data_IF_762753660309
#
_entry.id   IF_762753660309
#
_cell.length_a   1.000
_cell.length_b   1.000
_cell.length_c   1.000
_cell.angle_alpha   90.00
_cell.angle_beta   90.00
_cell.angle_gamma   90.00
#
_symmetry.space_group_name_H-M   'P 1'
#
loop_
_entity.id
_entity.type
_entity.pdbx_description
1 polymer ?
#
# COMPACT_ATOMS: atom_id res chain seq x y z
N UNK A 1 -17.63 -10.64 -18.00
CA UNK A 1 -16.98 -9.71 -18.97
C UNK A 1 -17.03 -8.70 -19.23
N UNK A 2 -18.19 -8.06 -19.30
CA UNK A 2 -18.57 -6.79 -19.51
C UNK A 2 -18.02 -5.84 -18.76
N UNK A 3 -17.77 -6.04 -17.18
CA UNK A 3 -16.68 -4.73 -16.37
C UNK A 3 -15.24 -4.93 -16.48
N UNK A 4 -14.62 -5.73 -17.49
CA UNK A 4 -13.08 -5.85 -17.36
C UNK A 4 -12.61 -5.63 -18.98
N UNK A 5 -11.29 -4.84 -19.22
CA UNK A 5 -10.76 -4.90 -20.27
C UNK A 5 -10.59 -6.30 -20.77
N UNK A 6 -10.75 -6.06 -22.37
CA UNK A 6 -10.79 -7.03 -22.95
C UNK A 6 -8.88 -7.21 -23.68
N UNK A 7 -8.93 -8.50 -23.65
CA UNK A 7 -7.58 -9.03 -23.87
C UNK A 7 -7.35 -10.20 -24.93
N UNK A 8 -6.69 -9.56 -25.99
CA UNK A 8 -6.20 -11.05 -27.11
C UNK A 8 -4.81 -10.90 -27.29
N UNK A 9 -4.22 -12.40 -27.33
CA UNK A 9 -3.38 -12.62 -27.37
C UNK A 9 -2.93 -13.42 -28.59
N UNK A 10 -1.65 -14.20 -29.33
CA UNK A 10 -2.02 -14.99 -30.48
C UNK A 10 -1.08 -16.29 -29.23
N UNK A 11 -0.70 -15.96 -27.54
CA UNK A 11 -0.21 -16.93 -27.03
C UNK A 11 -1.43 -17.20 -26.27
N UNK A 12 -2.32 -18.20 -26.64
CA UNK A 12 -2.92 -18.57 -25.80
C UNK A 12 -3.28 -18.87 -24.00
N UNK A 13 -2.00 -19.00 -23.79
CA UNK A 13 -2.14 -18.98 -22.37
C UNK A 13 -1.62 -18.08 -21.79
N UNK A 14 -1.37 -16.77 -22.19
CA UNK A 14 -0.93 -15.60 -21.33
C UNK A 14 -2.93 -15.09 -21.84
N UNK A 15 -3.67 -15.60 -22.57
CA UNK A 15 -4.92 -15.09 -22.79
C UNK A 15 -6.22 -15.80 -21.75
N UNK A 16 -5.39 -16.76 -21.33
CA UNK A 16 -6.48 -18.07 -20.22
C UNK A 16 -6.08 -17.24 -18.77
N UNK A 17 -4.50 -16.94 -18.76
CA UNK A 17 -3.99 -16.53 -18.07
C UNK A 17 -4.50 -15.01 -17.21
N UNK A 18 -5.09 -14.11 -18.07
CA UNK A 18 -5.12 -13.07 -17.83
C UNK A 18 -7.01 -13.12 -17.67
N UNK A 19 -7.93 -13.62 -18.10
CA UNK A 19 -9.21 -14.26 -17.59
C UNK A 19 -9.18 -15.15 -16.59
N UNK A 20 -8.24 -15.82 -16.25
CA UNK A 20 -8.92 -16.74 -14.82
C UNK A 20 -7.70 -15.66 -13.70
N UNK A 21 -7.05 -14.87 -13.56
CA UNK A 21 -7.17 -13.37 -12.85
C UNK A 21 -8.20 -12.87 -12.40
N UNK A 22 -8.98 -12.46 -13.61
CA UNK A 22 -10.21 -11.41 -13.18
C UNK A 22 -11.53 -12.71 -12.54
N UNK A 23 -11.59 -13.95 -13.06
CA UNK A 23 -12.24 -14.75 -12.31
C UNK A 23 -12.13 -15.36 -11.22
N UNK A 24 -10.75 -14.88 -10.53
CA UNK A 24 -10.44 -15.09 -9.58
C UNK A 24 -10.41 -13.71 -8.44
N UNK A 25 -10.13 -12.52 -8.95
CA UNK A 25 -10.35 -11.30 -8.33
C UNK A 25 -11.61 -11.16 -7.81
N UNK A 26 -12.75 -11.72 -8.99
CA UNK A 26 -14.15 -11.69 -9.18
C UNK A 26 -14.98 -12.64 -7.25
N UNK A 27 -14.19 -13.94 -7.14
CA UNK A 27 -14.13 -14.78 -6.27
C UNK A 27 -14.05 -14.22 -4.92
N UNK A 28 -13.15 -13.34 -4.77
CA UNK A 28 -12.42 -12.70 -3.72
C UNK A 28 -13.11 -11.02 -3.05
N UNK A 29 -14.31 -10.96 -4.44
CA UNK A 29 -15.06 -9.53 -3.49
C UNK A 29 -15.95 -10.08 -3.16
N UNK A 30 -16.66 -9.57 -1.97
CA UNK A 30 -17.26 -9.98 -0.97
C UNK A 30 -18.74 -9.07 -0.74
N UNK A 31 -19.66 -9.38 -0.86
CA UNK A 31 -21.05 -7.91 0.03
C UNK A 31 -20.89 -7.94 1.15
N UNK A 32 -20.96 -7.03 1.83
CA UNK A 32 -21.12 -6.72 3.38
C UNK A 32 -21.86 -5.79 3.91
N UNK A 33 -22.34 -5.60 4.85
CA UNK A 33 -23.58 -4.26 5.71
C UNK A 33 -23.32 -2.98 5.25
N UNK A 34 -21.85 -2.69 5.10
CA UNK A 34 -21.42 -1.92 4.55
C UNK A 34 -20.33 -1.47 3.75
N UNK A 35 -20.93 -2.09 2.30
CA UNK A 35 -20.31 -1.88 0.68
C UNK A 35 -19.57 -3.36 0.58
N UNK A 36 -19.26 -3.53 -0.57
CA UNK A 36 -18.30 -4.38 -0.90
C UNK A 36 -16.68 -4.03 -0.10
N UNK A 37 -16.22 -5.30 0.18
CA UNK A 37 -14.96 -5.66 0.76
C UNK A 37 -14.06 -6.53 -0.19
N UNK A 38 -12.93 -7.03 0.11
CA UNK A 38 -12.26 -7.78 -0.96
C UNK A 38 -11.44 -8.53 -0.01
N UNK A 39 -11.96 -10.59 -0.13
CA UNK A 39 -10.83 -10.68 0.83
C UNK A 39 -10.52 -12.20 0.24
N UNK A 40 -9.48 -12.95 0.28
CA UNK A 40 -8.63 -14.26 0.50
C UNK A 40 -9.08 -15.32 1.23
N UNK A 41 -9.94 -15.02 2.61
CA UNK A 41 -9.94 -15.67 3.64
C UNK A 41 -11.16 -16.20 3.46
N UNK A 42 -11.88 -17.23 3.29
CA UNK A 42 -13.02 -18.37 3.52
C UNK A 42 -13.45 -18.24 5.10
N UNK A 43 -12.26 -18.79 6.04
CA UNK A 43 -12.41 -18.74 7.44
C UNK A 43 -11.99 -17.54 8.22
N UNK A 44 -13.13 -17.18 9.11
CA UNK A 44 -12.35 -15.76 9.95
C UNK A 44 -10.91 -15.65 10.33
N UNK A 45 -10.34 -15.06 10.03
CA UNK A 45 -8.97 -14.98 11.26
C UNK A 45 -8.94 -14.17 12.22
N UNK A 46 -8.42 -14.09 12.78
CA UNK A 46 -7.60 -13.92 14.25
C UNK A 46 -6.77 -11.91 13.95
N UNK A 47 -5.87 -12.30 13.31
CA UNK A 47 -5.32 -11.23 12.43
C UNK A 47 -5.91 -10.32 11.35
N UNK A 48 -6.83 -10.90 10.47
CA UNK A 48 -7.93 -9.92 9.69
C UNK A 48 -9.36 -8.94 10.69
N UNK A 49 -9.42 -8.15 9.93
CA UNK A 49 -10.50 -6.90 10.19
C UNK A 49 -12.02 -7.74 10.46
N UNK A 50 -12.71 -6.95 10.48
CA UNK A 50 -14.10 -6.99 9.78
C UNK A 50 -14.73 -7.62 9.06
N UNK A 51 -15.53 -8.37 8.74
CA UNK A 51 -15.55 -9.12 7.37
C UNK A 51 -14.28 -9.98 6.81
N UNK A 52 -13.47 -10.08 7.76
CA UNK A 52 -12.28 -10.83 7.11
C UNK A 52 -11.19 -10.30 6.49
N UNK A 53 -11.38 -8.88 6.30
CA UNK A 53 -10.53 -8.09 5.09
C UNK A 53 -9.22 -8.34 6.27
N UNK A 54 -8.02 -7.88 5.34
CA UNK A 54 -6.71 -7.97 5.85
C UNK A 54 -5.94 -7.05 4.94
N UNK A 55 -5.39 -5.96 5.39
CA UNK A 55 -4.94 -4.25 5.42
C UNK A 55 -3.48 -4.19 4.25
N UNK A 56 -2.94 -5.91 4.71
CA UNK A 56 -1.76 -5.79 3.48
C UNK A 56 -1.85 -5.81 2.06
N UNK A 57 -3.23 -6.10 1.85
CA UNK A 57 -3.40 -6.79 0.70
C UNK A 57 -4.40 -5.52 -0.12
N UNK A 58 -4.54 -4.02 0.29
CA UNK A 58 -5.49 -3.47 0.26
C UNK A 58 -5.09 -2.34 -1.17
N UNK A 59 -3.49 -1.87 -1.37
CA UNK A 59 -2.56 -1.63 -2.09
C UNK A 59 -2.54 -2.77 -3.54
N UNK A 60 -2.67 -3.47 -3.38
CA UNK A 60 -3.31 -4.86 -4.50
C UNK A 60 -4.29 -4.52 -5.48
N UNK A 61 -5.29 -4.48 -4.17
CA UNK A 61 -6.85 -5.09 -4.74
C UNK A 61 -6.83 -3.46 -5.11
N UNK A 62 -6.51 -2.12 -5.16
CA UNK A 62 -6.55 -1.31 -5.62
C UNK A 62 -5.83 -1.56 -7.29
N UNK A 63 -4.75 -1.61 -7.22
CA UNK A 63 -4.62 -1.86 -8.18
C UNK A 63 -4.64 -2.80 -9.36
N UNK A 64 -5.03 -4.47 -8.85
CA UNK A 64 -6.02 -5.10 -9.69
C UNK A 64 -7.40 -4.34 -10.24
N UNK A 65 -7.69 -3.40 -9.37
CA UNK A 65 -9.46 -3.42 -9.48
C UNK A 65 -9.31 -2.22 -10.09
N UNK A 66 -8.41 -1.29 -10.45
CA UNK A 66 -8.67 0.36 -11.05
C UNK A 66 -9.17 -0.14 -12.29
N UNK A 67 -8.85 -1.37 -13.16
CA UNK A 67 -8.90 -1.57 -14.68
C UNK A 67 -10.43 -1.82 -14.56
N UNK A 68 -11.30 -2.14 -13.70
CA UNK A 68 -12.56 -2.38 -13.68
C UNK A 68 -13.55 -1.01 -14.54
N UNK A 69 -14.30 -1.40 -15.51
CA UNK A 69 -15.19 -0.37 -16.27
C UNK A 69 -16.22 0.44 -15.23
N UNK A 70 -16.76 -0.42 -14.83
CA UNK A 70 -17.29 -0.20 -13.06
C UNK A 70 -16.67 0.43 -12.03
N UNK A 71 -16.78 1.43 -11.64
CA UNK A 71 -15.89 2.06 -10.32
C UNK A 71 -16.41 1.56 -9.24
N UNK A 72 -18.05 1.01 -8.95
CA UNK A 72 -18.47 1.12 -7.92
C UNK A 72 -17.78 -0.33 -6.48
N UNK A 73 -17.59 -1.39 -7.60
CA UNK A 73 -16.93 -2.02 -6.83
C UNK A 73 -15.59 -1.54 -5.90
N UNK A 74 -14.48 -1.25 -6.71
CA UNK A 74 -13.06 -0.39 -6.33
C UNK A 74 -14.01 0.76 -5.20
N UNK A 75 -14.75 1.65 -5.65
CA UNK A 75 -14.93 2.41 -4.86
C UNK A 75 -15.51 1.94 -3.00
N UNK A 76 -16.90 1.07 -3.67
CA UNK A 76 -17.12 0.71 -2.47
C UNK A 76 -16.24 0.08 -1.44
N UNK A 77 -14.85 -0.81 -2.34
CA UNK A 77 -13.97 -1.70 -1.54
C UNK A 77 -12.98 -0.70 -0.66
N UNK A 78 -12.43 0.73 -0.99
CA UNK A 78 -11.62 1.51 -0.39
C UNK A 78 -12.34 2.05 0.64
N UNK A 79 -13.57 2.42 0.84
CA UNK A 79 -15.23 3.28 1.58
C UNK A 79 -15.23 2.22 2.60
N UNK A 80 -15.23 1.25 2.23
CA UNK A 80 -15.33 -0.18 3.57
C UNK A 80 -13.82 -0.36 4.45
N UNK A 81 -12.71 0.35 3.75
CA UNK A 81 -11.70 0.35 4.28
C UNK A 81 -11.57 1.46 5.44
N UNK A 82 -11.85 2.48 4.70
CA UNK A 82 -11.81 4.40 4.95
C UNK A 82 -12.97 4.18 6.25
N UNK A 83 -14.00 4.12 6.35
CA UNK A 83 -15.64 4.85 6.49
C UNK A 83 -16.47 3.41 6.75
N UNK A 84 -15.83 2.13 6.61
CA UNK A 84 -16.68 1.20 6.93
C UNK A 84 -16.87 0.76 8.59
N UNK A 85 -16.02 1.30 9.52
CA UNK A 85 -16.48 1.39 10.93
C UNK A 85 -16.92 1.87 12.03
N UNK A 86 -17.91 2.17 11.74
CA UNK A 86 -19.10 3.78 11.79
C UNK A 86 -18.81 4.66 11.59
N UNK A 87 -18.71 4.80 10.07
CA UNK A 87 -18.08 6.15 9.33
C UNK A 87 -16.47 6.04 9.59
N UNK A 88 -16.11 5.52 10.37
CA UNK A 88 -14.76 5.65 10.47
C UNK A 88 -13.92 4.36 9.44
N UNK A 89 -12.18 4.52 9.71
CA UNK A 89 -11.53 3.50 9.04
C UNK A 89 -11.91 2.04 10.31
N UNK A 90 -11.39 0.95 9.34
CA UNK A 90 -11.33 -0.10 10.11
C UNK A 90 -9.99 -0.02 10.87
N UNK A 91 -10.74 -0.81 12.02
CA UNK A 91 -9.54 -1.35 13.11
C UNK A 91 -8.88 -1.53 12.82
N UNK A 92 -8.61 -2.66 12.31
CA UNK A 92 -7.14 -3.07 11.78
C UNK A 92 -5.78 -2.54 10.45
N UNK A 93 -6.49 -1.19 10.06
CA UNK A 93 -6.22 -0.67 9.06
C UNK A 93 -4.65 -0.28 8.60
N UNK A 94 -4.27 0.26 10.21
CA UNK A 94 -2.35 0.48 9.88
C UNK A 94 -2.13 -0.62 10.65
N UNK A 95 -2.71 -2.19 10.76
CA UNK A 95 -1.61 -3.53 11.44
C UNK A 95 -0.73 -3.55 10.43
N UNK A 96 -0.84 -3.85 9.25
CA UNK A 96 -0.06 -4.23 8.26
C UNK A 96 0.85 -3.14 7.10
N UNK A 97 2.00 -3.00 6.74
CA UNK A 97 2.31 -2.19 5.70
C UNK A 97 1.63 -2.32 4.70
N UNK A 98 1.69 -0.81 4.32
CA UNK A 98 0.61 -0.56 3.02
C UNK A 98 1.02 0.77 2.33
N UNK A 99 0.19 0.85 1.18
CA UNK A 99 0.74 2.07 0.21
C UNK A 99 -0.69 2.25 -0.40
N UNK A 100 -1.20 2.95 0.21
CA UNK A 100 -3.28 2.78 0.13
C UNK A 100 -3.09 4.62 -0.18
N UNK A 101 -2.17 5.39 -0.24
CA UNK A 101 -2.62 6.53 -0.72
C UNK A 101 -1.95 6.71 -2.32
N UNK A 102 -0.79 6.21 -2.34
CA UNK A 102 0.07 5.82 -3.62
C UNK A 102 -1.14 5.08 -4.43
N UNK A 103 -1.93 3.91 -4.11
CA UNK A 103 -2.55 2.87 -4.95
C UNK A 103 -4.10 3.89 -5.34
N UNK A 104 -4.82 4.51 -4.64
CA UNK A 104 -5.55 5.46 -5.01
C UNK A 104 -5.01 6.52 -5.41
N UNK A 105 -4.03 7.17 -5.80
CA UNK A 105 -3.48 7.79 -6.95
C UNK A 105 -3.53 7.13 -8.46
N UNK A 106 -2.84 6.08 -8.24
CA UNK A 106 -2.78 4.99 -9.34
C UNK A 106 -4.05 4.96 -9.86
N UNK A 107 -4.99 4.29 -9.18
CA UNK A 107 -6.45 4.58 -9.32
C UNK A 107 -7.17 5.85 -10.53
N UNK A 108 -7.20 6.52 -9.95
CA UNK A 108 -7.26 8.33 -10.32
C UNK A 108 -6.11 8.05 -11.77
N UNK A 109 -5.18 7.62 -11.77
CA UNK A 109 -4.65 8.26 -13.24
C UNK A 109 -5.19 7.32 -14.26
N UNK A 110 -5.76 6.22 -13.79
CA UNK A 110 -6.51 5.44 -14.82
C UNK A 110 -7.67 5.75 -15.48
N UNK A 111 -8.62 6.53 -14.35
CA UNK A 111 -9.83 6.45 -14.64
C UNK A 111 -10.19 8.24 -14.61
N UNK A 112 -9.40 8.79 -13.81
CA UNK A 112 -9.48 10.11 -14.03
C UNK A 112 -10.25 10.88 -13.65
N UNK A 113 -11.35 10.10 -12.27
CA UNK A 113 -11.86 10.34 -11.51
C UNK A 113 -11.14 11.41 -10.43
N UNK A 114 -11.05 12.84 -10.24
CA UNK A 114 -10.68 13.82 -9.37
C UNK A 114 -11.95 14.14 -8.32
N UNK A 115 -12.99 14.34 -8.68
CA UNK A 115 -13.73 14.01 -7.53
C UNK A 115 -14.01 13.08 -6.28
N UNK A 116 -13.88 12.15 -6.89
CA UNK A 116 -13.84 10.74 -5.70
C UNK A 116 -12.09 11.03 -5.16
N UNK A 117 -11.05 11.37 -5.83
CA UNK A 117 -9.48 11.65 -5.18
C UNK A 117 -9.33 12.54 -3.98
N UNK A 118 -10.17 13.91 -4.65
CA UNK A 118 -10.79 14.59 -3.61
C UNK A 118 -11.06 14.01 -2.45
N UNK A 119 -12.16 13.47 -2.26
CA UNK A 119 -13.20 13.17 -0.82
C UNK A 119 -12.28 12.26 -0.69
N UNK A 120 -11.31 11.29 -0.88
CA UNK A 120 -10.82 10.35 -0.13
C UNK A 120 -9.38 11.22 0.11
N UNK A 121 -9.08 12.54 0.16
CA UNK A 121 -7.93 13.32 0.37
C UNK A 121 -7.68 13.24 2.20
N UNK A 122 -8.85 13.42 2.43
CA UNK A 122 -8.86 13.67 4.26
C UNK A 122 -8.17 12.43 4.60
N UNK A 123 -9.67 11.11 4.30
CA UNK A 123 -8.50 10.25 4.84
C UNK A 123 -7.61 9.22 4.27
N UNK A 124 -7.00 9.49 3.36
CA UNK A 124 -5.82 9.26 3.11
C UNK A 124 -4.49 10.21 3.74
N UNK A 125 -4.80 11.47 4.07
CA UNK A 125 -3.90 12.55 5.02
C UNK A 125 -3.93 11.46 6.06
N UNK A 126 -4.71 11.36 6.93
CA UNK A 126 -5.18 10.97 8.43
C UNK A 126 -4.42 9.82 8.38
N UNK A 127 -4.80 8.44 7.43
CA UNK A 127 -3.79 7.44 7.49
C UNK A 127 -2.72 7.99 7.70
N UNK A 128 -1.54 8.20 6.86
CA UNK A 128 -0.71 9.04 6.91
C UNK A 128 0.19 9.55 8.17
N UNK A 129 -0.87 10.27 8.81
CA UNK A 129 -0.37 10.57 10.10
C UNK A 129 -0.13 9.38 10.85
N UNK A 130 -1.27 9.01 11.13
CA UNK A 130 -1.72 8.02 12.13
C UNK A 130 -0.22 7.24 12.18
N UNK A 131 0.36 6.52 10.80
CA UNK A 131 1.72 5.82 10.61
C UNK A 131 2.79 6.68 11.01
N UNK A 132 2.61 8.33 10.85
CA UNK A 132 3.65 9.26 11.46
C UNK A 132 4.25 8.90 13.02
N UNK A 133 2.84 9.13 13.79
CA UNK A 133 2.52 9.19 15.37
C UNK A 133 2.71 7.65 16.24
N UNK A 134 2.68 6.28 15.03
CA UNK A 134 2.99 5.19 15.49
C UNK A 134 4.01 4.26 15.45
N UNK A 135 4.57 4.72 14.20
CA UNK A 135 5.29 4.03 13.71
C UNK A 135 6.88 4.56 13.23
N UNK A 136 7.07 6.02 13.42
CA UNK A 136 8.21 6.76 13.11
C UNK A 136 9.12 6.80 14.12
N UNK A 137 10.56 6.12 13.85
CA UNK A 137 11.93 6.52 14.55
C UNK A 137 12.40 7.69 15.11
N UNK A 138 13.01 7.71 16.17
CA UNK A 138 13.84 8.81 16.13
C UNK A 138 14.75 9.49 14.89
N UNK A 139 14.92 8.66 13.92
CA UNK A 139 16.11 9.30 13.13
C UNK A 139 15.05 9.51 11.81
N UNK A 140 13.92 9.46 11.39
CA UNK A 140 12.81 10.02 10.77
C UNK A 140 12.19 8.61 9.97
N UNK A 141 13.22 7.77 10.14
CA UNK A 141 12.79 6.10 9.13
C UNK A 141 11.49 5.61 9.87
N UNK A 142 10.48 4.64 9.31
CA UNK A 142 9.55 4.15 9.93
C UNK A 142 9.98 2.49 10.32
N UNK A 143 9.34 1.89 11.23
CA UNK A 143 9.60 0.41 11.83
C UNK A 143 8.71 -0.69 11.62
N UNK A 144 8.77 -1.53 11.11
CA UNK A 144 7.85 -2.52 10.90
C UNK A 144 8.47 -3.90 11.51
N UNK A 145 7.18 -4.91 12.25
CA UNK A 145 7.59 -6.05 12.03
C UNK A 145 7.28 -7.27 10.84
N UNK A 146 8.31 -8.30 10.92
CA UNK A 146 8.34 -8.73 10.08
C UNK A 146 7.13 -9.62 8.94
N UNK A 147 6.45 -10.17 10.56
CA UNK A 147 4.87 -10.52 9.71
C UNK A 147 4.27 -9.77 8.95
N UNK A 148 4.09 -8.34 10.31
CA UNK A 148 3.06 -7.13 9.83
C UNK A 148 3.82 -6.57 8.39
N UNK A 149 5.11 -6.80 7.97
CA UNK A 149 5.86 -6.11 6.49
C UNK A 149 5.31 -7.14 5.45
N UNK A 150 4.27 -8.51 5.47
CA UNK A 150 4.63 -9.32 4.56
C UNK A 150 5.61 -10.25 4.73
N UNK A 151 6.17 -10.95 5.78
CA UNK A 151 7.35 -11.58 5.74
C UNK A 151 7.57 -12.46 7.07
N UNK A 152 6.69 -13.36 6.96
CA UNK A 152 6.20 -14.18 8.00
C UNK A 152 7.70 -14.93 8.86
N UNK A 153 8.52 -15.12 7.70
CA UNK A 153 9.77 -16.39 8.04
C UNK A 153 11.03 -15.02 7.76
N UNK A 154 11.35 -14.25 8.47
CA UNK A 154 12.28 -13.56 7.80
C UNK A 154 13.75 -13.86 8.46
N UNK A 155 14.87 -13.57 7.80
CA UNK A 155 15.81 -14.03 7.92
C UNK A 155 16.69 -12.27 8.64
N UNK A 156 16.32 -11.04 8.38
CA UNK A 156 16.86 -9.97 8.59
C UNK A 156 16.27 -9.50 10.12
N UNK A 157 15.00 -10.15 10.30
CA UNK A 157 14.14 -10.07 11.50
C UNK A 157 13.72 -10.92 12.15
N UNK A 158 13.33 -10.14 13.82
CA UNK A 158 12.61 -11.26 14.52
C UNK A 158 11.25 -10.72 14.51
N UNK A 159 10.22 -11.75 14.69
CA UNK A 159 8.90 -11.71 14.56
C UNK A 159 8.08 -10.90 15.58
N UNK A 160 8.69 -9.77 16.00
CA UNK A 160 8.43 -8.72 16.38
C UNK A 160 9.34 -7.34 17.23
N UNK A 161 9.67 -7.76 16.20
CA UNK A 161 10.82 -6.74 16.28
C UNK A 161 10.64 -5.35 15.40
N UNK A 162 10.60 -4.05 16.48
CA UNK A 162 10.62 -2.84 15.84
C UNK A 162 11.94 -2.15 14.90
N UNK A 163 11.94 -2.86 13.74
CA UNK A 163 13.15 -2.20 12.18
C UNK A 163 12.75 -1.74 11.54
N UNK A 164 13.96 -0.91 10.95
CA UNK A 164 13.53 0.14 9.44
C UNK A 164 13.64 -0.68 8.75
N UNK A 165 12.43 -1.16 8.02
CA UNK A 165 12.81 -2.18 7.22
C UNK A 165 12.40 -1.35 5.35
N UNK A 166 12.97 -1.82 4.27
CA UNK A 166 12.86 -1.22 3.28
C UNK A 166 11.09 -0.96 2.59
N UNK A 167 10.50 -2.50 3.24
CA UNK A 167 9.25 -2.49 2.50
C UNK A 167 8.06 -1.03 3.05
N UNK A 168 8.22 -0.69 4.50
CA UNK A 168 7.27 0.21 5.36
C UNK A 168 8.06 1.60 5.01
N UNK A 169 9.08 2.19 5.15
CA UNK A 169 9.86 2.95 4.17
C UNK A 169 9.33 3.44 2.91
N UNK A 170 9.63 2.42 2.18
CA UNK A 170 9.00 2.69 0.98
C UNK A 170 8.03 2.66 0.41
N UNK A 171 6.93 2.58 1.22
CA UNK A 171 5.01 2.67 1.34
C UNK A 171 5.24 3.84 1.50
N UNK A 172 5.83 4.39 2.51
CA UNK A 172 5.80 5.61 3.33
C UNK A 172 6.20 6.92 2.31
N UNK A 173 7.37 6.66 1.19
CA UNK A 173 7.42 7.26 0.34
C UNK A 173 6.60 7.68 -0.61
N UNK A 174 6.23 6.34 -1.31
CA UNK A 174 5.18 6.49 -2.17
C UNK A 174 3.62 7.08 -1.95
N UNK A 175 3.26 6.83 -0.73
CA UNK A 175 2.25 7.49 0.01
C UNK A 175 2.30 8.82 0.26
N UNK A 176 3.54 9.34 0.66
CA UNK A 176 4.18 10.73 0.67
C UNK A 176 4.10 11.66 -1.16
N UNK A 177 4.57 10.90 -1.69
CA UNK A 177 4.71 11.41 -3.31
C UNK A 177 3.16 11.54 -3.52
N UNK A 178 2.27 10.64 -3.08
CA UNK A 178 0.73 10.35 -4.14
C UNK A 178 -0.23 11.88 -3.11
N UNK A 179 0.36 12.07 -1.83
CA UNK A 179 -0.52 12.99 -0.96
C UNK A 179 0.00 14.53 -1.74
N UNK A 180 1.42 14.41 -1.83
CA UNK A 180 1.89 15.77 -2.50
C UNK A 180 1.60 16.18 -3.97
N UNK A 181 0.97 14.75 -4.62
CA UNK A 181 0.37 15.01 -5.76
C UNK A 181 -1.25 15.05 -5.89
N UNK A 182 -1.95 14.65 -4.86
CA UNK A 182 -3.00 15.12 -4.67
C UNK A 182 -3.27 16.67 -3.68
N UNK A 183 -2.58 17.37 -3.36
CA UNK A 183 -2.26 18.58 -2.56
C UNK A 183 -1.87 19.59 -4.07
N UNK A 184 -1.24 18.96 -4.85
CA UNK A 184 -1.17 19.95 -6.32
C UNK A 184 -2.08 19.85 -7.19
N UNK A 185 -3.00 18.61 -7.54
CA UNK A 185 -4.46 18.32 -8.09
C UNK A 185 -5.76 19.24 -7.20
N UNK A 186 -5.79 19.38 -6.20
CA UNK A 186 -6.72 19.75 -4.92
C UNK A 186 -6.02 21.48 -4.71
N UNK A 187 -5.32 22.30 -5.25
CA UNK A 187 -4.87 23.94 -5.36
C UNK A 187 -4.25 23.55 -3.80
N UNK A 188 -3.89 22.32 -2.90
CA UNK A 188 -3.42 23.19 -1.53
C UNK A 188 -1.92 22.87 -1.41
N UNK A 189 -1.53 24.31 -2.07
CA UNK A 189 0.07 24.06 -1.86
C UNK A 189 0.80 24.17 -0.41
N UNK A 190 -0.08 23.57 0.74
CA UNK A 190 0.39 23.58 1.94
C UNK A 190 1.11 21.88 1.96
N UNK A 191 -0.65 21.09 1.80
CA UNK A 191 0.03 19.67 1.85
C UNK A 191 0.47 19.18 0.76
N UNK A 192 0.52 20.24 -0.72
CA UNK A 192 1.90 19.63 -1.78
C UNK A 192 3.71 20.05 -1.14
N UNK A 193 3.32 20.89 -0.31
CA UNK A 193 5.09 21.25 -0.10
C UNK A 193 5.24 20.27 1.35
N UNK A 194 4.16 20.06 1.87
CA UNK A 194 4.82 19.36 3.17
C UNK A 194 4.79 17.85 3.05
N UNK A 195 4.12 17.44 2.03
CA UNK A 195 4.17 15.87 1.65
C UNK A 195 5.82 15.73 0.48
N UNK A 196 5.65 16.75 -0.37
CA UNK A 196 6.83 16.80 -1.11
C UNK A 196 8.59 16.35 -0.31
N UNK A 197 8.83 17.43 0.58
CA UNK A 197 9.46 17.86 1.68
C UNK A 197 9.80 16.18 2.37
N UNK A 198 8.46 15.48 2.68
CA UNK A 198 8.23 14.58 3.26
C UNK A 198 8.96 13.39 2.52
N UNK A 199 8.84 12.99 1.44
CA UNK A 199 8.78 12.10 0.67
C UNK A 199 10.37 12.12 0.07
N UNK A 200 10.93 13.78 -0.29
CA UNK A 200 12.82 13.88 -0.45
C UNK A 200 13.40 13.63 0.98
N UNK A 201 12.70 13.95 1.83
CA UNK A 201 13.54 13.27 3.23
C UNK A 201 13.57 11.97 3.68
N UNK A 202 12.41 11.28 3.22
CA UNK A 202 12.07 9.83 3.30
C UNK A 202 13.32 8.96 2.42
N UNK A 203 13.74 9.54 0.59
CA UNK A 203 14.37 9.44 -0.36
C UNK A 203 15.87 9.38 0.41
N UNK A 204 16.35 10.24 1.23
CA UNK A 204 17.82 10.11 1.51
C UNK A 204 17.89 9.63 2.98
N UNK A 205 17.09 9.54 3.64
CA UNK A 205 16.95 8.51 4.74
C UNK A 205 17.21 6.63 4.35
N UNK A 206 16.77 6.73 3.18
CA UNK A 206 16.36 5.18 3.27
C UNK A 206 17.73 4.82 2.64
N UNK A 207 18.37 5.91 0.94
CA UNK A 207 19.77 5.90 0.51
C UNK A 207 20.57 6.03 0.94
N UNK A 208 20.36 6.39 2.30
CA UNK A 208 21.88 6.52 3.31
C UNK A 208 21.96 5.47 4.23
N UNK A 209 20.74 5.11 4.96
CA UNK A 209 20.30 4.43 6.05
C UNK A 209 20.18 2.36 5.84
N UNK A 210 19.86 2.93 4.62
CA UNK A 210 18.91 1.04 4.53
C UNK A 210 19.98 0.71 3.33
N UNK A 211 20.96 1.02 2.50
CA UNK A 211 21.41 0.76 1.06
C UNK A 211 22.82 0.40 2.33
N UNK A 212 22.83 -1.22 1.77
CA UNK A 212 24.06 -1.99 2.50
C UNK A 212 25.23 -1.82 0.83
N UNK A 213 26.59 -1.06 1.28
CA UNK A 213 27.46 -0.90 -0.32
C UNK A 213 27.99 -2.00 -0.56
N UNK A 214 28.42 -2.98 0.78
CA UNK A 214 28.68 -4.36 0.62
C UNK A 214 28.00 -4.87 -0.44
N UNK A 215 27.06 -5.26 -0.07
CA UNK A 215 25.94 -6.13 -1.07
C UNK A 215 25.49 -5.24 -2.22
N UNK A 216 24.96 -4.17 -2.70
CA UNK A 216 24.83 -3.38 -3.27
C UNK A 216 23.05 -3.60 -3.71
N UNK A 217 22.79 -3.48 -2.24
CA UNK A 217 21.14 -3.79 -1.69
C UNK A 217 20.39 -3.43 -0.88
N UNK A 218 19.27 -2.87 -0.80
CA UNK A 218 18.64 -2.28 0.43
C UNK A 218 18.22 -3.73 1.16
N UNK A 219 18.86 -3.08 2.75
CA UNK A 219 18.35 -4.41 3.75
C UNK A 219 17.72 -3.74 4.45
N UNK A 220 16.84 -4.37 5.87
CA UNK A 220 16.67 -4.36 7.21
C UNK A 220 17.39 -3.65 8.04
N UNK A 221 17.55 -2.37 8.76
CA UNK A 221 18.26 -2.14 9.29
C UNK A 221 18.16 -2.64 11.06
N UNK A 222 18.58 -3.18 11.78
CA UNK A 222 18.12 -3.22 12.95
C UNK A 222 18.58 -1.93 14.23
N UNK A 223 18.45 -2.33 15.45
CA UNK A 223 18.84 -0.58 16.38
C UNK A 223 20.02 -0.53 15.53
N UNK A 224 21.42 -0.73 15.45
CA UNK A 224 22.40 -0.15 15.64
C UNK A 224 23.13 -0.58 14.10
N UNK A 225 22.97 -1.73 13.70
CA UNK A 225 23.60 -1.92 12.20
C UNK A 225 22.33 -2.85 11.17
N UNK A 226 22.99 -2.78 9.88
CA UNK A 226 22.23 -3.29 8.96
C UNK A 226 22.25 -4.87 9.34
N UNK A 227 21.01 -5.34 9.25
CA UNK A 227 20.49 -6.83 9.12
C UNK A 227 21.90 -7.71 8.26
N UNK A 228 22.45 -7.18 7.33
CA UNK A 228 23.46 -8.08 6.38
C UNK A 228 22.96 -9.10 5.79
N UNK A 229 21.42 -9.05 5.00
CA UNK A 229 21.26 -10.34 4.86
C UNK A 229 20.43 -9.50 3.29
N UNK A 230 20.34 -9.62 2.34
CA UNK A 230 19.15 -9.59 1.03
C UNK A 230 17.81 -10.51 0.95
N UNK A 231 16.74 -9.96 1.31
CA UNK A 231 15.46 -10.50 0.75
C UNK A 231 14.77 -9.56 0.10
N UNK A 232 13.52 -9.83 -0.32
CA UNK A 232 12.67 -9.70 -1.83
C UNK A 232 12.44 -8.19 -1.52
N UNK A 233 12.33 -7.56 0.38
CA UNK A 233 11.54 -6.50 0.36
C UNK A 233 12.60 -5.41 -0.07
N UNK A 234 13.77 -5.99 -0.09
CA UNK A 234 15.07 -4.90 -0.63
C UNK A 234 14.71 -4.57 -2.08
N UNK A 235 13.89 -4.92 -2.54
CA UNK A 235 13.67 -4.87 -4.23
C UNK A 235 12.18 -3.35 -3.83
N UNK A 236 11.92 -3.28 -3.20
CA UNK A 236 10.55 -2.16 -3.10
C UNK A 236 11.01 -1.12 -3.29
N UNK A 237 12.58 -0.17 -2.66
CA UNK A 237 12.68 0.78 -3.10
C UNK A 237 12.53 1.38 -4.70
N UNK A 238 13.14 0.17 -5.43
CA UNK A 238 12.78 0.39 -6.95
C UNK A 238 11.30 0.52 -6.98
N UNK A 239 10.31 -0.53 -6.83
CA UNK A 239 9.29 -0.54 -7.31
C UNK A 239 8.50 1.04 -6.88
N UNK A 240 8.94 1.64 -6.45
CA UNK A 240 8.61 3.47 -6.07
C UNK A 240 9.32 4.07 -6.55
N UNK A 241 10.04 4.03 -7.39
CA UNK A 241 11.00 4.51 -8.31
C UNK A 241 12.00 6.05 -6.70
N UNK A 242 12.40 4.96 -5.43
CA UNK A 242 12.86 5.70 -4.47
C UNK A 242 14.68 6.07 -5.24
N UNK A 243 15.27 5.21 -5.72
CA UNK A 243 16.54 5.18 -5.69
C UNK A 243 16.86 6.31 -7.16
N UNK A 244 17.96 7.08 -7.60
CA UNK A 244 17.69 7.28 -8.58
C UNK A 244 18.57 6.43 -9.84
#
# INVERSE_FOLDING_TARGET
EENIPLFECPQHNFEEMYYYRWWSLRKHIKETPVGYGMTEFLVQRSYSDKYNLIACAIGHHIYESRWLRDPKYLDQIIHTWYRGNDGGPMKKMDKFSSWNADAVLARYMVDGDKDYLLDMKKDLETEYQRWERTNRLKNGLYWQGDVQDGMEESISGGRRKKYARPTINSYMYGNAKALSCIGILSGDEGMAMKYGMRADTLKNLVENELWNTRHQFFETMRTDSSANVREAIGYIPWYFNLPD
#
